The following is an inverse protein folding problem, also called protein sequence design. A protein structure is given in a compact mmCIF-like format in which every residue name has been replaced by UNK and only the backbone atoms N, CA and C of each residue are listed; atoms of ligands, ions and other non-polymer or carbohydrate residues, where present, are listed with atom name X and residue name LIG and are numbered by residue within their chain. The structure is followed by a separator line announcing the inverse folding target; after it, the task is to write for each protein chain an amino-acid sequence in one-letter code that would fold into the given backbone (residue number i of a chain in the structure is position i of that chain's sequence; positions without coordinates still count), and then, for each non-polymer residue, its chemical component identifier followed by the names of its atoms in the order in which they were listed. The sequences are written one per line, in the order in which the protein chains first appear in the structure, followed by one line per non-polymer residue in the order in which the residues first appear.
data_IF_487379109366
#
_entry.id   IF_487379109366
#
_cell.length_a   1.000
_cell.length_b   1.000
_cell.length_c   1.000
_cell.angle_alpha   90.00
_cell.angle_beta   90.00
_cell.angle_gamma   90.00
#
_symmetry.space_group_name_H-M   'P 1'
#
loop_
_entity.id
_entity.type
_entity.pdbx_description
1 polymer ?
#
# COMPACT_ATOMS: atom_id res chain seq x y z
N UNK A 1 40.28 -0.75 -2.82
CA UNK A 1 38.95 -1.44 -2.74
C UNK A 1 38.42 -1.39 -1.81
N UNK A 2 37.40 -0.32 -2.16
CA UNK A 2 36.21 -0.40 -0.77
C UNK A 2 35.33 -0.92 -1.19
N UNK A 3 34.62 -2.70 -0.02
CA UNK A 3 34.38 -3.36 -0.09
C UNK A 3 32.37 -2.57 0.38
N UNK A 4 31.27 -2.76 -0.84
CA UNK A 4 29.92 -2.25 -0.50
C UNK A 4 29.43 -3.59 0.24
N UNK A 5 28.53 -3.52 1.32
CA UNK A 5 28.03 -4.29 2.03
C UNK A 5 26.40 -4.16 2.03
N UNK A 6 25.83 -4.84 1.30
CA UNK A 6 24.52 -4.96 1.58
C UNK A 6 23.83 -6.02 2.73
N UNK A 7 22.80 -5.22 3.57
CA UNK A 7 21.75 -5.90 4.12
C UNK A 7 20.54 -6.00 4.00
N UNK A 8 19.93 -7.05 4.32
CA UNK A 8 18.60 -7.50 3.86
C UNK A 8 17.60 -7.14 4.95
N UNK A 9 16.72 -5.81 4.96
CA UNK A 9 16.24 -5.62 5.76
C UNK A 9 14.44 -6.49 6.13
N UNK A 10 13.72 -6.95 7.76
CA UNK A 10 12.94 -7.25 7.56
C UNK A 10 11.79 -6.78 6.90
N UNK A 11 11.13 -7.53 5.87
CA UNK A 11 9.82 -7.50 4.86
C UNK A 11 9.20 -6.67 5.84
N UNK A 12 8.29 -5.62 5.34
CA UNK A 12 6.89 -4.96 5.58
C UNK A 12 6.13 -5.20 5.01
N UNK A 13 5.11 -5.43 6.08
CA UNK A 13 3.87 -5.62 5.49
C UNK A 13 2.93 -5.02 4.69
N UNK A 14 2.54 -4.90 3.49
CA UNK A 14 1.54 -4.15 2.75
C UNK A 14 0.14 -4.32 3.12
N UNK A 15 -0.59 -3.04 3.08
CA UNK A 15 -1.57 -3.03 3.92
C UNK A 15 -2.41 -1.98 2.72
N UNK A 16 -4.17 -2.38 2.62
CA UNK A 16 -4.70 -1.28 1.97
C UNK A 16 -5.59 -0.61 3.08
N UNK A 17 -5.53 1.15 2.88
CA UNK A 17 -5.77 1.57 4.10
C UNK A 17 -6.59 2.88 3.20
N UNK A 18 -7.97 2.95 3.90
CA UNK A 18 -8.52 4.43 3.40
C UNK A 18 -8.87 4.91 5.03
N UNK A 19 -10.34 6.13 4.78
CA UNK A 19 -10.63 6.51 6.09
C UNK A 19 -12.04 5.44 6.45
N UNK A 20 -12.19 6.06 7.55
CA UNK A 20 -13.94 5.27 8.19
C UNK A 20 -14.51 5.23 7.32
N UNK A 21 -14.91 5.93 6.36
CA UNK A 21 -16.33 5.94 5.22
C UNK A 21 -16.32 4.99 4.11
N UNK A 22 -14.81 4.22 4.15
CA UNK A 22 -14.86 3.26 3.36
C UNK A 22 -14.67 1.50 4.35
N UNK A 23 -15.00 1.47 5.65
CA UNK A 23 -15.43 0.50 6.19
C UNK A 23 -15.79 -1.26 5.78
N UNK A 24 -16.83 -0.45 4.86
CA UNK A 24 -17.42 -1.91 4.72
C UNK A 24 -16.38 -2.30 3.63
N UNK A 25 -15.94 -1.97 3.36
CA UNK A 25 -14.61 -2.12 2.14
C UNK A 25 -14.00 -3.46 3.23
N UNK A 26 -13.76 -3.75 4.68
CA UNK A 26 -13.38 -5.06 5.04
C UNK A 26 -13.87 -5.91 5.24
N UNK A 27 -15.23 -5.96 4.59
CA UNK A 27 -15.91 -7.19 4.22
C UNK A 27 -15.66 -7.58 2.89
N UNK A 28 -15.53 -9.33 2.91
CA UNK A 28 -14.94 -9.81 1.24
C UNK A 28 -13.62 -9.16 0.83
N UNK A 29 -12.68 -8.63 1.92
CA UNK A 29 -11.46 -8.35 1.17
C UNK A 29 -10.64 -9.23 0.56
N UNK A 30 -9.98 -9.37 -0.52
CA UNK A 30 -9.55 -8.07 -1.42
C UNK A 30 -10.69 -7.69 -2.72
N UNK A 31 -11.86 -8.85 -2.44
CA UNK A 31 -12.70 -8.44 -3.44
C UNK A 31 -13.22 -7.66 -3.21
N UNK A 32 -13.91 -6.83 -2.63
CA UNK A 32 -14.26 -5.67 -2.20
C UNK A 32 -13.47 -4.19 -2.44
N UNK A 33 -12.31 -4.44 -3.02
CA UNK A 33 -11.64 -3.03 -3.59
C UNK A 33 -12.11 -2.92 -5.20
N UNK A 34 -12.74 -3.65 -5.89
CA UNK A 34 -13.05 -3.71 -6.88
C UNK A 34 -13.98 -2.25 -6.93
N UNK A 35 -13.40 -2.02 -8.35
CA UNK A 35 -14.39 -0.71 -8.81
C UNK A 35 -14.24 0.44 -7.34
N UNK A 36 -13.56 0.20 -6.67
CA UNK A 36 -13.17 1.43 -5.72
C UNK A 36 -12.18 2.42 -5.89
N UNK A 37 -12.46 3.90 -5.57
CA UNK A 37 -11.36 4.89 -6.00
C UNK A 37 -10.21 4.24 -5.60
N UNK A 38 -9.20 4.28 -5.99
CA UNK A 38 -7.49 4.23 -5.30
C UNK A 38 -6.68 5.08 -6.15
N UNK A 39 -5.80 5.65 -4.91
CA UNK A 39 -4.48 6.20 -4.86
C UNK A 39 -3.53 5.44 -5.54
N UNK A 40 -3.07 4.84 -6.49
CA UNK A 40 -1.77 3.87 -6.85
C UNK A 40 -0.31 4.56 -6.65
N UNK A 41 0.49 3.75 -6.52
CA UNK A 41 2.18 4.12 -6.30
C UNK A 41 2.26 3.95 -8.12
N UNK A 42 3.44 5.18 -8.56
CA UNK A 42 3.89 4.61 -9.78
C UNK A 42 4.49 3.70 -10.49
N UNK A 43 4.50 3.69 -11.68
CA UNK A 43 5.56 2.49 -12.28
C UNK A 43 6.74 2.30 -11.80
N UNK A 44 7.69 3.49 -10.97
CA UNK A 44 8.76 3.65 -10.97
C UNK A 44 9.07 2.58 -9.57
N UNK A 45 7.69 2.78 -8.88
CA UNK A 45 8.31 1.88 -7.42
C UNK A 45 8.45 0.21 -8.07
N UNK A 46 9.40 -0.06 -7.03
CA UNK A 46 9.92 -1.41 -6.88
C UNK A 46 8.83 -2.29 -6.73
N UNK A 47 7.74 -1.70 -5.52
CA UNK A 47 6.71 -2.93 -4.78
C UNK A 47 5.31 -3.09 -6.19
N UNK A 48 5.24 -1.71 -6.88
CA UNK A 48 4.20 -1.81 -7.85
C UNK A 48 4.05 -3.45 -8.54
N UNK A 49 4.58 -3.45 -9.39
CA UNK A 49 4.53 -5.25 -10.02
C UNK A 49 3.82 -6.02 -8.74
N UNK A 50 4.54 -6.15 -7.62
CA UNK A 50 3.42 -7.07 -6.61
C UNK A 50 2.00 -6.97 -6.29
N UNK A 51 2.27 -5.72 -6.31
CA UNK A 51 0.45 -5.14 -5.47
C UNK A 51 -0.37 -5.73 -7.05
N UNK A 52 0.35 -5.29 -8.62
CA UNK A 52 -0.93 -5.29 -9.57
C UNK A 52 -0.71 -6.61 -9.51
N UNK A 53 0.07 -7.78 -9.46
CA UNK A 53 0.09 -9.04 -9.87
C UNK A 53 -0.89 -9.77 -8.41
N UNK A 54 -1.26 -9.03 -7.74
CA UNK A 54 -1.52 -9.46 -6.23
C UNK A 54 -3.10 -9.24 -6.69
N UNK A 55 -3.28 -8.35 -6.75
CA UNK A 55 -5.07 -7.48 -7.66
C UNK A 55 -5.55 -8.27 -9.02
N UNK A 56 -4.37 -9.01 -9.66
CA UNK A 56 -4.71 -9.74 -10.81
C UNK A 56 -4.84 -11.26 -10.45
N UNK A 57 -4.19 -11.76 -9.73
CA UNK A 57 -4.17 -13.00 -9.14
C UNK A 57 -5.64 -12.74 -8.02
N UNK A 58 -6.20 -12.19 -7.70
CA UNK A 58 -7.45 -12.31 -7.10
C UNK A 58 -8.40 -11.45 -7.73
N UNK A 59 -8.48 -10.88 -8.79
CA UNK A 59 -9.87 -10.42 -9.50
C UNK A 59 -9.74 -9.53 -9.48
N UNK A 60 -9.14 -8.68 -8.60
CA UNK A 60 -9.46 -7.47 -8.32
C UNK A 60 -8.82 -6.26 -9.07
N UNK A 61 -10.01 -5.52 -9.41
CA UNK A 61 -10.04 -4.32 -10.18
C UNK A 61 -10.40 -3.07 -9.69
N UNK A 62 -9.38 -1.83 -9.46
CA UNK A 62 -10.08 -0.83 -8.73
C UNK A 62 -9.71 0.38 -9.25
N UNK A 63 -10.38 1.00 -9.54
CA UNK A 63 -10.55 2.20 -10.32
C UNK A 63 -9.25 3.30 -9.86
N UNK A 64 -8.06 3.09 -10.73
CA UNK A 64 -6.93 3.96 -10.53
C UNK A 64 -7.46 5.73 -10.99
N UNK A 65 -7.34 6.61 -9.94
CA UNK A 65 -7.88 7.44 -9.99
C UNK A 65 -6.55 9.04 -10.10
N UNK A 66 -5.61 8.31 -9.67
CA UNK A 66 -4.23 9.42 -9.97
C UNK A 66 -2.63 8.32 -9.29
N UNK A 67 -1.80 8.42 -9.51
CA UNK A 67 -0.69 7.82 -9.29
C UNK A 67 0.56 8.78 -8.49
N UNK A 68 1.02 8.45 -7.89
CA UNK A 68 1.97 9.02 -6.90
C UNK A 68 3.59 8.55 -6.31
N UNK A 69 4.62 8.85 -6.44
CA UNK A 69 5.74 8.48 -5.88
C UNK A 69 5.50 8.39 -4.53
N UNK A 70 5.13 9.62 -4.01
CA UNK A 70 5.51 10.11 -2.48
C UNK A 70 4.13 9.62 -1.50
N UNK A 71 4.52 8.29 -1.03
CA UNK A 71 3.81 7.88 0.02
C UNK A 71 2.72 8.65 1.08
N UNK A 72 3.45 10.36 1.40
CA UNK A 72 2.85 11.03 1.74
C UNK A 72 1.69 11.69 0.83
N UNK A 73 1.62 11.75 -0.24
CA UNK A 73 0.40 12.33 -1.02
C UNK A 73 -1.02 10.98 -1.18
N UNK A 74 -0.20 9.66 -1.29
CA UNK A 74 -0.98 8.67 -1.25
C UNK A 74 -1.81 8.78 0.27
N UNK A 75 -1.25 8.60 1.07
CA UNK A 75 -1.70 8.49 2.71
C UNK A 75 -2.40 9.93 2.51
N UNK A 76 -2.25 11.05 2.33
CA UNK A 76 -3.27 12.19 2.47
C UNK A 76 -4.62 12.15 2.04
N UNK A 77 -4.63 11.88 0.27
CA UNK A 77 -6.03 11.14 -0.43
C UNK A 77 -6.29 10.44 0.08
N UNK A 78 -6.04 9.27 0.90
CA UNK A 78 -6.89 8.05 1.50
C UNK A 78 -7.27 8.84 2.63
N UNK A 79 -6.90 9.26 3.78
CA UNK A 79 -7.06 10.55 4.57
C UNK A 79 -8.44 11.54 4.82
N UNK A 80 -8.41 11.88 3.41
CA UNK A 80 -9.36 12.70 2.80
C UNK A 80 -10.50 12.20 2.43
N UNK A 81 -10.26 10.72 2.35
CA UNK A 81 -11.01 9.63 2.24
C UNK A 81 -11.33 9.32 0.31
N UNK A 82 -11.26 10.53 -0.34
CA UNK A 82 -11.62 10.67 -1.65
C UNK A 82 -11.11 9.15 -2.17
N UNK A 83 -10.21 8.17 -1.47
CA UNK A 83 -9.59 6.85 -2.08
C UNK A 83 -9.38 5.37 -1.36
N UNK A 84 -9.27 4.83 -1.58
CA UNK A 84 -8.29 3.64 -0.65
C UNK A 84 -6.71 4.24 -1.40
N UNK A 85 -5.80 3.35 -0.69
CA UNK A 85 -4.39 3.04 -0.97
C UNK A 85 -4.02 2.05 -0.57
N UNK A 86 -2.61 1.53 -1.18
CA UNK A 86 -1.95 0.33 -0.86
C UNK A 86 -0.30 1.05 -0.33
N UNK A 87 0.13 0.70 1.01
CA UNK A 87 1.14 1.47 1.29
C UNK A 87 1.78 0.17 2.63
N UNK A 88 3.22 0.29 3.33
CA UNK A 88 3.77 -0.30 4.09
C UNK A 88 3.23 0.03 5.23
N UNK A 89 2.64 -0.98 6.35
CA UNK A 89 1.67 -0.86 7.63
C UNK A 89 2.57 0.04 8.27
N UNK A 90 3.52 0.56 8.23
CA UNK A 90 4.94 1.36 9.24
C UNK A 90 4.51 2.87 8.91
N UNK A 91 4.37 2.89 7.83
CA UNK A 91 4.12 4.38 6.85
C UNK A 91 2.82 4.73 7.34
N UNK A 92 1.55 3.84 7.54
CA UNK A 92 0.28 4.59 7.91
C UNK A 92 0.03 4.42 9.28
N UNK A 93 1.04 3.71 10.28
CA UNK A 93 1.02 3.27 11.24
C UNK A 93 0.36 4.27 12.27
N UNK A 94 0.98 5.70 12.33
CA UNK A 94 0.32 6.93 13.01
C UNK A 94 -1.17 7.50 12.84
N UNK A 95 -1.67 7.20 11.46
CA UNK A 95 -3.08 7.71 10.74
C UNK A 95 -3.73 6.76 11.29
N UNK A 96 -3.19 5.36 11.27
CA UNK A 96 -4.06 4.04 12.02
C UNK A 96 -4.58 4.19 13.67
N UNK A 97 -3.83 4.66 14.17
CA UNK A 97 -3.33 4.76 15.41
C UNK A 97 -4.35 5.76 16.04
N UNK A 98 -4.28 7.46 15.02
CA UNK A 98 -5.17 8.36 15.44
C UNK A 98 -6.64 8.15 14.46
N UNK A 99 -6.36 7.10 14.03
CA UNK A 99 -8.25 6.89 13.22
C UNK A 99 -8.73 7.77 12.22
N UNK A 100 -7.61 8.59 11.56
CA UNK A 100 -7.56 9.39 10.50
C UNK A 100 -7.64 8.33 9.38
N UNK A 101 -6.78 7.01 8.69
CA UNK A 101 -7.21 5.43 8.56
C UNK A 101 -7.53 4.40 9.10
N UNK A 102 -8.61 3.62 8.39
CA UNK A 102 -8.71 2.16 9.00
C UNK A 102 -7.95 1.18 7.65
N UNK A 103 -7.48 0.23 8.48
CA UNK A 103 -6.84 -1.07 7.37
C UNK A 103 -7.92 -1.81 6.83
N UNK A 104 -7.79 -1.81 6.13
CA UNK A 104 -9.71 -2.54 5.20
C UNK A 104 -8.64 -3.88 4.94
N UNK A 105 -7.37 -3.99 4.85
CA UNK A 105 -7.03 -5.39 4.48
C UNK A 105 -5.29 -5.55 4.56
N UNK A 106 -4.70 -6.56 4.71
CA UNK A 106 -3.23 -6.89 4.22
C UNK A 106 -3.04 -7.41 3.19
N UNK A 107 -2.66 -7.13 1.96
CA UNK A 107 -2.14 -7.89 0.90
C UNK A 107 -0.99 -8.77 1.16
N UNK A 108 -1.75 -10.10 2.02
CA UNK A 108 -0.70 -11.74 1.28
C UNK A 108 -0.17 -11.70 0.46
N UNK A 109 1.38 -12.38 0.73
CA UNK A 109 1.98 -12.35 -0.34
C UNK A 109 2.95 -10.90 -1.07
N UNK A 110 2.70 -10.53 -0.41
CA UNK A 110 2.85 -9.03 -0.90
C UNK A 110 4.25 -8.25 -0.05
N UNK A 111 5.41 -8.19 -0.10
CA UNK A 111 6.09 -7.91 0.90
C UNK A 111 7.41 -7.17 0.05
N UNK A 112 7.51 -5.60 0.63
CA UNK A 112 8.64 -4.96 -0.14
C UNK A 112 10.07 -5.24 0.98
N UNK A 113 10.77 -6.36 -0.27
CA UNK A 113 12.21 -6.29 0.57
C UNK A 113 12.93 -5.01 0.76
N UNK A 114 13.36 -4.84 1.47
CA UNK A 114 14.56 -3.90 1.68
C UNK A 114 15.91 -3.55 1.88
N UNK A 115 16.51 -3.30 1.45
CA UNK A 115 17.91 -3.68 1.61
C UNK A 115 18.57 -2.63 2.05
N UNK A 116 19.44 -2.28 2.87
CA UNK A 116 20.34 -1.17 3.35
C UNK A 116 22.34 -1.56 2.79
N UNK A 117 22.35 -0.73 2.55
CA UNK A 117 23.80 -0.42 1.82
C UNK A 117 24.43 0.30 2.60
N UNK A 118 25.82 -0.46 3.70
CA UNK A 118 26.76 0.20 4.13
C UNK A 118 27.97 -0.10 3.62
N UNK A 119 28.68 1.70 3.84
CA UNK A 119 29.93 1.01 3.01
C UNK A 119 31.16 1.52 4.56
#
# INVERSE_FOLDING_TARGET
RTKISSYRLKPRKIIAVAAPRFAEARKNFPRSLSGLPMLHLTRHSQIRPEIDRYFDRHQVSPQIIGEADDATLLRLGAEKGFCFTVLPENTVQDAVAKRRLIKLGELKDVNSDMWAMAR
#
